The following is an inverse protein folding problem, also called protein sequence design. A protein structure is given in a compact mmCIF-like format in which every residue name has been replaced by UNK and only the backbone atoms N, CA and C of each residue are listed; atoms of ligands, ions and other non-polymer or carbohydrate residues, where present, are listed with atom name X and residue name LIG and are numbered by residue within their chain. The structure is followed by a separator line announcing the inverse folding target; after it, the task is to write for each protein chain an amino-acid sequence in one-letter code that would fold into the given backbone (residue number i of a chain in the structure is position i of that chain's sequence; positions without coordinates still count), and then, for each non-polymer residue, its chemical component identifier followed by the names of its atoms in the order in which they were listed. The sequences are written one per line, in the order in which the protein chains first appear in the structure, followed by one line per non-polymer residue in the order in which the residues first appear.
data_IF_432544005681
#
_entry.id   IF_432544005681
#
_cell.length_a   1.000
_cell.length_b   1.000
_cell.length_c   1.000
_cell.angle_alpha   90.00
_cell.angle_beta   90.00
_cell.angle_gamma   90.00
#
_symmetry.space_group_name_H-M   'P 1'
#
loop_
_entity.id
_entity.type
_entity.pdbx_description
1 polymer ?
#
# COMPACT_ATOMS: atom_id res chain seq x y z
N UNK A 1 26.49 -65.28 -4.59
CA UNK A 1 26.63 -64.86 -5.69
C UNK A 1 26.56 -63.59 -5.81
N UNK A 2 27.39 -62.28 -4.95
CA UNK A 2 28.40 -61.85 -5.29
C UNK A 2 27.74 -60.94 -6.70
N UNK A 3 28.22 -59.21 -6.01
CA UNK A 3 29.17 -58.48 -7.11
C UNK A 3 28.36 -57.48 -6.18
N UNK A 4 28.36 -56.77 -5.71
CA UNK A 4 29.76 -55.04 -5.47
C UNK A 4 29.95 -54.49 -6.25
N UNK A 5 30.38 -53.49 -6.01
CA UNK A 5 31.33 -52.24 -5.91
C UNK A 5 30.82 -51.41 -6.92
N UNK A 6 30.67 -49.97 -6.89
CA UNK A 6 30.97 -48.85 -7.82
C UNK A 6 30.92 -47.10 -6.97
N UNK A 7 31.89 -46.89 -5.96
CA UNK A 7 31.83 -45.47 -5.59
C UNK A 7 32.23 -44.66 -6.54
N UNK A 8 32.13 -43.56 -6.51
CA UNK A 8 32.67 -42.46 -7.10
C UNK A 8 31.76 -41.31 -6.98
N UNK A 9 32.69 -40.45 -6.20
CA UNK A 9 32.41 -39.28 -6.12
C UNK A 9 33.77 -38.04 -6.90
N UNK A 10 33.72 -37.25 -7.14
CA UNK A 10 34.78 -35.92 -6.99
C UNK A 10 34.67 -35.42 -6.19
N UNK A 11 35.31 -35.00 -5.45
CA UNK A 11 35.46 -33.52 -4.73
C UNK A 11 36.45 -32.52 -6.17
N UNK A 12 36.12 -31.15 -5.78
CA UNK A 12 37.53 -30.50 -6.17
C UNK A 12 36.25 -29.76 -7.08
N UNK A 13 36.59 -27.84 -6.93
CA UNK A 13 37.54 -27.15 -6.25
C UNK A 13 37.08 -25.46 -6.58
N UNK A 14 37.17 -25.06 -5.14
CA UNK A 14 37.13 -23.49 -4.97
C UNK A 14 37.57 -22.44 -5.69
N UNK A 15 36.99 -21.82 -6.34
CA UNK A 15 37.49 -20.43 -6.94
C UNK A 15 36.86 -19.26 -6.47
N UNK A 16 37.49 -18.63 -5.82
CA UNK A 16 37.52 -17.22 -4.98
C UNK A 16 38.35 -16.39 -6.36
N UNK A 17 36.66 -15.00 -6.60
CA UNK A 17 37.59 -14.42 -6.90
C UNK A 17 36.51 -13.09 -6.51
N UNK A 18 37.31 -12.10 -5.74
CA UNK A 18 36.50 -10.86 -5.40
C UNK A 18 36.12 -10.03 -6.23
N UNK A 19 34.57 -9.69 -6.11
CA UNK A 19 33.90 -8.70 -6.62
C UNK A 19 33.09 -8.01 -6.07
N UNK A 20 33.91 -6.17 -5.34
CA UNK A 20 33.23 -5.23 -4.66
C UNK A 20 32.22 -5.13 -6.06
N UNK A 21 31.21 -4.51 -5.27
CA UNK A 21 30.01 -4.02 -6.28
C UNK A 21 29.58 -3.40 -4.95
N UNK A 22 29.67 -2.03 -5.77
CA UNK A 22 29.30 -0.74 -5.61
C UNK A 22 27.67 -0.20 -5.27
N UNK A 23 27.30 -0.20 -4.20
CA UNK A 23 25.65 -0.02 -3.54
C UNK A 23 25.38 0.63 -4.97
N UNK A 24 24.14 1.23 -4.94
CA UNK A 24 23.26 1.81 -6.37
C UNK A 24 23.54 3.11 -5.70
N UNK A 25 23.91 4.39 -6.19
CA UNK A 25 23.83 5.46 -6.61
C UNK A 25 22.47 6.32 -6.39
N UNK A 26 22.06 6.83 -5.48
CA UNK A 26 20.61 7.98 -5.43
C UNK A 26 21.52 9.33 -5.73
N UNK A 27 21.08 9.75 -7.30
CA UNK A 27 21.62 10.89 -7.80
C UNK A 27 20.61 11.98 -7.00
N UNK A 28 20.72 12.91 -5.94
CA UNK A 28 19.94 13.95 -5.71
C UNK A 28 19.84 15.02 -7.01
N UNK A 29 18.50 15.62 -6.65
CA UNK A 29 18.13 16.58 -7.67
C UNK A 29 18.57 17.99 -7.18
N UNK A 30 19.64 18.77 -8.23
CA UNK A 30 20.51 19.70 -8.46
C UNK A 30 19.15 21.21 -7.81
N UNK A 31 20.03 21.60 -6.55
CA UNK A 31 19.39 22.87 -6.23
C UNK A 31 19.30 24.13 -6.92
N UNK A 32 18.36 24.23 -7.35
CA UNK A 32 18.13 25.85 -8.65
C UNK A 32 17.87 26.70 -7.10
N UNK A 33 18.49 27.83 -6.90
CA UNK A 33 18.01 29.30 -6.72
C UNK A 33 18.09 29.51 -8.22
N UNK A 34 16.98 30.03 -8.14
CA UNK A 34 16.65 31.10 -9.10
C UNK A 34 15.85 32.68 -8.54
N UNK A 35 16.71 33.58 -8.45
CA UNK A 35 16.40 34.69 -7.79
C UNK A 35 15.59 35.13 -8.88
N UNK A 36 14.13 35.80 -8.71
CA UNK A 36 13.13 36.35 -9.42
C UNK A 36 12.78 37.59 -8.62
N UNK A 37 13.58 38.88 -9.51
CA UNK A 37 12.99 40.12 -9.07
C UNK A 37 11.92 40.26 -9.60
N UNK A 38 10.61 40.84 -8.84
CA UNK A 38 9.23 41.71 -9.00
C UNK A 38 9.56 42.55 -9.32
N UNK A 39 8.88 42.89 -10.62
CA UNK A 39 8.40 44.37 -11.15
C UNK A 39 7.76 44.90 -10.49
N UNK A 40 8.12 46.53 -9.80
CA UNK A 40 7.39 47.49 -9.23
C UNK A 40 6.08 48.07 -10.17
N UNK A 41 4.86 47.68 -10.52
CA UNK A 41 3.76 48.14 -10.71
C UNK A 41 2.91 48.88 -10.03
N UNK A 42 2.83 50.37 -9.51
CA UNK A 42 2.00 50.81 -8.94
C UNK A 42 0.60 51.37 -9.79
N UNK A 43 -0.59 50.81 -9.12
CA UNK A 43 -1.67 50.78 -9.61
C UNK A 43 -2.60 51.88 -8.83
N UNK A 44 -3.06 53.02 -9.01
CA UNK A 44 -3.14 53.73 -7.94
C UNK A 44 -4.89 53.51 -7.84
N UNK A 45 -5.81 52.84 -6.58
CA UNK A 45 -6.79 53.38 -6.69
C UNK A 45 -8.07 52.07 -5.49
N UNK A 46 -7.06 51.51 -4.81
CA UNK A 46 -7.50 50.53 -4.37
C UNK A 46 -7.87 50.91 -2.78
N UNK A 47 -8.94 51.40 -1.96
CA UNK A 47 -8.94 51.59 -0.93
C UNK A 47 -8.79 50.77 -0.24
N UNK A 48 -8.01 50.16 0.41
CA UNK A 48 -7.09 49.57 1.93
C UNK A 48 -7.96 49.61 2.38
N UNK A 49 -9.51 48.51 2.66
CA UNK A 49 -9.58 47.97 3.75
C UNK A 49 -8.68 47.33 4.71
N UNK A 50 -7.97 47.87 5.98
CA UNK A 50 -6.72 47.38 6.78
C UNK A 50 -7.78 46.03 7.28
N UNK A 51 -7.29 44.74 6.37
CA UNK A 51 -7.97 43.31 7.41
C UNK A 51 -6.42 43.58 8.27
N UNK A 52 -6.61 43.51 9.66
CA UNK A 52 -6.17 43.04 11.08
C UNK A 52 -5.53 41.59 10.89
N UNK A 53 -4.06 40.98 10.36
CA UNK A 53 -3.92 39.77 9.88
C UNK A 53 -3.66 39.51 11.23
N UNK A 54 -4.11 39.54 12.12
CA UNK A 54 -3.53 39.32 13.66
C UNK A 54 -4.98 38.45 13.94
N UNK A 55 -6.19 38.74 13.24
CA UNK A 55 -7.96 38.44 13.89
C UNK A 55 -7.95 37.13 12.84
N UNK A 56 -7.11 36.75 11.72
CA UNK A 56 -7.78 35.61 11.12
C UNK A 56 -6.82 34.58 10.91
N UNK A 57 -5.48 34.69 11.45
CA UNK A 57 -4.57 33.67 11.59
C UNK A 57 -5.09 32.29 12.50
N UNK A 58 -5.98 32.79 13.46
CA UNK A 58 -6.38 31.69 14.47
C UNK A 58 -7.57 31.32 13.85
N UNK A 59 -8.58 31.92 13.07
CA UNK A 59 -9.53 31.56 12.35
C UNK A 59 -9.16 30.41 11.37
N UNK A 60 -8.44 30.55 10.78
CA UNK A 60 -7.31 29.86 9.92
C UNK A 60 -7.03 28.24 10.33
N UNK A 61 -5.97 29.03 11.12
CA UNK A 61 -5.42 27.90 11.74
C UNK A 61 -6.35 26.66 12.84
N UNK A 62 -7.42 27.44 13.04
CA UNK A 62 -8.48 26.51 13.72
C UNK A 62 -8.77 25.91 12.47
N UNK A 63 -9.32 25.94 11.50
CA UNK A 63 -10.21 25.48 10.70
C UNK A 63 -9.13 24.27 9.53
N UNK A 64 -8.06 24.31 9.73
CA UNK A 64 -6.91 23.59 9.16
C UNK A 64 -6.89 22.39 10.36
N UNK A 65 -6.57 22.65 11.66
CA UNK A 65 -6.49 22.14 12.78
C UNK A 65 -7.81 21.39 12.67
N UNK A 66 -9.13 21.80 12.81
CA UNK A 66 -9.88 20.90 12.67
C UNK A 66 -10.48 19.97 11.12
N UNK A 67 -9.50 20.05 10.14
CA UNK A 67 -9.60 19.17 9.06
C UNK A 67 -8.46 17.90 9.25
N UNK A 68 -7.34 18.46 9.80
CA UNK A 68 -6.20 17.41 9.99
C UNK A 68 -6.96 16.23 10.86
N UNK A 69 -7.72 16.74 11.88
CA UNK A 69 -8.35 16.24 12.94
C UNK A 69 -9.31 15.01 12.55
N UNK A 70 -10.30 15.55 11.36
CA UNK A 70 -11.05 14.36 10.62
C UNK A 70 -10.23 13.27 9.91
N UNK A 71 -9.37 13.16 9.81
CA UNK A 71 -8.32 12.18 8.88
C UNK A 71 -7.88 10.90 9.67
N UNK A 72 -7.80 11.63 11.01
CA UNK A 72 -7.16 10.65 11.68
C UNK A 72 -7.97 9.63 13.00
N UNK A 73 -8.17 8.35 12.18
CA UNK A 73 -8.95 7.22 13.11
C UNK A 73 -8.48 6.83 14.08
N UNK A 74 -9.52 6.98 15.36
CA UNK A 74 -8.03 6.31 16.29
C UNK A 74 -8.06 5.10 15.98
N UNK A 75 -6.44 4.93 16.93
CA UNK A 75 -6.29 3.30 16.72
C UNK A 75 -6.79 2.46 16.72
N UNK A 76 -8.15 2.39 18.09
CA UNK A 76 -9.30 1.25 18.03
C UNK A 76 -10.03 1.36 16.91
N UNK A 77 -10.39 2.63 16.44
CA UNK A 77 -11.31 2.23 15.10
C UNK A 77 -10.12 1.51 13.39
N UNK A 78 -9.28 2.43 13.77
CA UNK A 78 -8.62 1.21 12.47
C UNK A 78 -8.26 0.25 12.94
N UNK A 79 -7.78 -0.28 13.97
CA UNK A 79 -7.63 -1.93 13.81
C UNK A 79 -9.11 -2.65 13.93
N UNK A 80 -10.54 -2.05 14.20
CA UNK A 80 -11.58 -3.03 14.01
C UNK A 80 -11.83 -2.81 12.50
N UNK A 81 -11.70 -1.51 12.01
CA UNK A 81 -12.06 -1.56 10.32
C UNK A 81 -11.03 -2.16 9.71
N UNK A 82 -9.94 -2.50 9.85
CA UNK A 82 -8.85 -3.63 9.15
C UNK A 82 -9.13 -4.60 9.57
N UNK A 83 -9.21 -5.46 10.87
CA UNK A 83 -10.00 -6.93 10.88
C UNK A 83 -11.18 -7.02 10.28
N UNK A 84 -12.13 -6.15 10.29
CA UNK A 84 -12.83 -6.64 9.49
C UNK A 84 -12.96 -6.55 7.90
N UNK A 85 -11.77 -5.52 7.12
CA UNK A 85 -11.51 -5.94 5.83
C UNK A 85 -10.87 -7.58 5.25
N UNK A 86 -10.25 -7.35 6.21
CA UNK A 86 -9.83 -9.06 6.41
C UNK A 86 -10.48 -9.84 6.41
N UNK A 87 -11.36 -10.15 7.05
CA UNK A 87 -12.41 -11.20 7.64
C UNK A 87 -13.72 -11.42 6.72
N UNK A 88 -13.65 -9.96 5.85
CA UNK A 88 -14.38 -9.94 4.74
C UNK A 88 -13.90 -10.43 3.69
N UNK A 89 -13.07 -10.56 3.80
CA UNK A 89 -11.80 -11.33 2.15
C UNK A 89 -12.33 -12.51 2.77
N UNK A 90 -11.60 -12.85 3.87
CA UNK A 90 -12.09 -14.50 4.11
C UNK A 90 -13.22 -15.30 3.61
N UNK A 91 -13.89 -14.79 4.42
CA UNK A 91 -15.75 -14.77 3.74
C UNK A 91 -15.94 -14.97 2.30
N UNK A 92 -15.25 -14.35 1.97
CA UNK A 92 -15.54 -13.98 0.10
C UNK A 92 -15.03 -14.84 -0.34
N UNK A 93 -13.66 -15.75 -0.20
CA UNK A 93 -12.68 -16.37 -0.45
C UNK A 93 -13.41 -18.09 -0.13
N UNK A 94 -13.97 -18.08 0.80
CA UNK A 94 -14.75 -19.20 1.33
C UNK A 94 -15.95 -19.92 0.72
N UNK A 95 -16.86 -18.59 0.48
CA UNK A 95 -17.63 -18.89 -0.34
C UNK A 95 -17.35 -19.42 -1.36
N UNK A 96 -16.02 -19.02 -2.36
CA UNK A 96 -16.05 -18.85 -3.67
C UNK A 96 -15.41 -20.53 -3.77
N UNK A 97 -15.46 -21.01 -2.54
CA UNK A 97 -15.14 -22.41 -2.56
C UNK A 97 -15.76 -22.74 -2.26
N UNK A 98 -17.38 -22.91 -1.67
CA UNK A 98 -18.20 -23.22 -1.43
C UNK A 98 -19.17 -23.21 -3.20
N UNK A 99 -18.68 -22.56 -3.57
CA UNK A 99 -19.83 -21.71 -5.16
C UNK A 99 -19.06 -22.41 -6.28
N UNK A 100 -17.72 -23.52 -6.12
CA UNK A 100 -16.79 -24.09 -6.77
C UNK A 100 -16.56 -23.36 -8.19
N UNK A 101 -16.04 -21.87 -7.17
CA UNK A 101 -15.70 -20.55 -8.29
C UNK A 101 -14.09 -20.61 -8.27
N UNK A 102 -13.55 -20.70 -7.29
CA UNK A 102 -11.92 -21.41 -6.93
C UNK A 102 -11.85 -21.97 -6.24
N UNK A 103 -10.84 -22.05 -5.94
CA UNK A 103 -9.92 -22.94 -4.59
C UNK A 103 -8.89 -21.54 -4.20
N UNK A 104 -9.31 -21.20 -3.01
CA UNK A 104 -7.49 -20.62 -2.58
C UNK A 104 -7.47 -20.53 -1.51
N UNK A 105 -6.48 -21.00 -0.71
CA UNK A 105 -5.99 -21.23 0.34
C UNK A 105 -5.93 -19.98 0.79
N UNK A 106 -6.42 -19.69 1.86
CA UNK A 106 -6.13 -18.58 2.82
C UNK A 106 -5.37 -18.98 4.20
N UNK A 107 -4.12 -18.10 4.56
CA UNK A 107 -3.49 -17.84 5.55
C UNK A 107 -3.41 -17.04 6.71
N UNK A 108 -4.17 -16.58 7.59
CA UNK A 108 -4.11 -15.61 8.59
C UNK A 108 -3.45 -15.58 9.98
N UNK A 109 -2.41 -14.75 10.17
CA UNK A 109 -1.29 -14.61 11.30
C UNK A 109 -1.83 -12.94 11.72
N UNK A 110 -2.49 -12.67 12.86
CA UNK A 110 -2.78 -11.54 13.29
C UNK A 110 -3.06 -10.34 12.00
N UNK A 111 -2.67 -9.63 11.98
CA UNK A 111 -3.06 -8.43 10.69
C UNK A 111 -2.78 -8.84 9.59
N UNK A 112 -2.16 -10.07 9.34
CA UNK A 112 -1.68 -10.76 8.13
C UNK A 112 -2.42 -11.75 7.44
N UNK A 113 -2.98 -11.45 6.04
CA UNK A 113 -3.72 -12.62 5.68
C UNK A 113 -3.03 -12.90 4.38
N UNK A 114 -2.59 -14.06 3.98
CA UNK A 114 -2.38 -14.38 2.38
C UNK A 114 -3.39 -15.36 1.69
N UNK A 115 -3.46 -15.34 0.37
CA UNK A 115 -4.56 -15.51 -0.79
C UNK A 115 -3.63 -16.44 -1.60
N UNK A 116 -3.53 -17.96 -1.37
CA UNK A 116 -2.57 -18.46 -2.36
C UNK A 116 -3.52 -18.80 -3.35
N UNK A 117 -3.17 -18.70 -4.41
CA UNK A 117 -3.84 -19.26 -5.77
C UNK A 117 -3.45 -20.73 -6.32
N UNK A 118 -4.19 -20.94 -6.80
CA UNK A 118 -4.21 -22.50 -7.83
C UNK A 118 -2.58 -22.10 -8.32
N UNK A 119 -2.18 -21.43 -9.01
CA UNK A 119 -0.79 -21.64 -9.77
C UNK A 119 0.47 -21.49 -8.33
N UNK A 120 0.11 -21.21 -7.46
CA UNK A 120 0.86 -21.43 -6.28
C UNK A 120 1.56 -19.59 -6.04
N UNK A 121 0.83 -18.29 -6.38
CA UNK A 121 0.89 -17.04 -6.67
C UNK A 121 0.06 -16.63 -5.17
N UNK A 122 0.50 -15.67 -5.16
CA UNK A 122 -0.12 -15.13 -3.51
C UNK A 122 -0.71 -13.98 -3.54
N UNK A 123 -1.67 -13.42 -2.91
CA UNK A 123 -1.54 -11.99 -2.57
C UNK A 123 -1.45 -11.88 -1.23
N UNK A 124 -0.59 -11.10 -0.68
CA UNK A 124 -0.93 -10.53 0.90
C UNK A 124 -0.91 -9.28 1.58
N UNK A 125 -2.16 -9.22 2.19
CA UNK A 125 -3.04 -8.28 2.72
C UNK A 125 -2.07 -8.21 4.35
N UNK A 126 -1.56 -7.12 4.37
CA UNK A 126 -1.54 -6.65 5.69
C UNK A 126 -1.44 -5.08 6.54
N UNK A 127 -1.99 -4.97 7.79
CA UNK A 127 -1.93 -4.10 8.66
C UNK A 127 -1.08 -3.67 9.11
N UNK A 128 -0.62 -1.93 8.69
CA UNK A 128 0.21 -1.07 9.07
C UNK A 128 -0.52 -0.33 10.25
N UNK A 129 -0.27 -0.51 11.77
CA UNK A 129 -1.14 0.09 13.23
C UNK A 129 -0.05 1.67 12.73
N UNK A 130 1.05 1.52 12.60
CA UNK A 130 1.96 2.95 13.16
C UNK A 130 1.38 3.75 11.94
N UNK A 131 1.21 3.43 10.73
CA UNK A 131 0.78 4.43 9.37
C UNK A 131 -0.94 4.31 9.17
N UNK A 132 -1.54 3.80 10.03
CA UNK A 132 -3.06 3.57 9.87
C UNK A 132 -3.36 2.79 8.43
N UNK A 133 -2.82 2.14 7.77
CA UNK A 133 -2.69 1.44 6.43
C UNK A 133 -2.99 0.74 6.29
N UNK A 134 -3.67 0.31 5.12
CA UNK A 134 -3.20 -1.96 4.93
C UNK A 134 -2.41 -1.66 3.79
N UNK A 135 -1.94 -2.86 3.65
CA UNK A 135 -0.90 -3.25 2.33
C UNK A 135 -1.07 -4.54 1.65
N UNK A 136 -1.21 -4.04 0.42
CA UNK A 136 -1.57 -5.27 -0.79
C UNK A 136 -0.48 -5.38 -1.46
N UNK A 137 0.28 -6.48 -1.30
CA UNK A 137 1.25 -6.92 -2.25
C UNK A 137 0.75 -8.18 -3.10
N UNK A 138 0.91 -8.25 -4.76
CA UNK A 138 0.40 -8.85 -5.75
C UNK A 138 1.42 -9.12 -6.52
N UNK A 139 1.46 -10.04 -7.42
CA UNK A 139 2.47 -9.83 -8.60
C UNK A 139 2.80 -8.64 -9.74
N UNK A 140 1.15 -7.95 -9.37
CA UNK A 140 1.53 -6.72 -9.76
C UNK A 140 2.00 -5.68 -9.50
N UNK A 141 2.57 -6.12 -8.21
CA UNK A 141 3.01 -4.79 -7.09
C UNK A 141 2.62 -4.28 -6.22
N UNK A 142 2.84 -3.33 -5.22
CA UNK A 142 2.31 -3.12 -3.98
C UNK A 142 1.64 -2.00 -3.92
N UNK A 143 0.67 -2.08 -3.48
CA UNK A 143 -0.37 -0.88 -2.87
C UNK A 143 -0.84 -0.67 -1.40
N UNK A 144 -0.83 0.34 -1.13
CA UNK A 144 -0.93 1.25 0.54
C UNK A 144 -2.26 1.87 0.45
N UNK A 145 -3.13 1.93 0.99
CA UNK A 145 -4.54 2.36 1.45
C UNK A 145 -4.62 2.79 2.89
N UNK A 146 -5.25 4.09 2.90
CA UNK A 146 -5.46 4.64 3.99
C UNK A 146 -7.48 4.80 4.19
N UNK A 147 -7.58 4.70 5.29
CA UNK A 147 -9.49 4.61 5.64
C UNK A 147 -9.47 6.25 5.77
N UNK A 148 -10.16 6.71 4.22
CA UNK A 148 -10.76 8.05 4.30
C UNK A 148 -12.50 8.04 4.25
N UNK A 149 -12.85 8.60 5.02
CA UNK A 149 -14.26 8.68 5.11
C UNK A 149 -15.15 7.57 4.95
N UNK A 150 -14.28 6.30 5.76
CA UNK A 150 -14.67 5.17 5.98
C UNK A 150 -14.51 4.25 4.35
N UNK A 151 -13.93 4.11 3.89
CA UNK A 151 -13.42 3.67 2.39
C UNK A 151 -12.08 3.64 2.36
N UNK A 152 -11.48 2.58 2.21
CA UNK A 152 -10.16 2.57 2.05
C UNK A 152 -9.37 2.85 0.61
N UNK A 153 -8.59 3.63 0.36
CA UNK A 153 -8.18 4.33 -0.65
C UNK A 153 -6.76 4.42 -0.88
N UNK A 154 -6.38 3.79 -2.07
CA UNK A 154 -4.83 3.66 -2.50
C UNK A 154 -3.83 5.32 -2.37
N UNK A 155 -3.11 5.57 -1.39
CA UNK A 155 -2.41 6.54 -1.11
C UNK A 155 -1.92 7.89 -2.29
N UNK A 156 -1.58 6.75 -3.62
CA UNK A 156 -1.16 7.71 -5.11
C UNK A 156 -2.26 7.58 -5.63
N UNK A 157 -3.17 6.74 -6.51
CA UNK A 157 -4.30 6.56 -7.36
C UNK A 157 -5.63 6.69 -7.09
N UNK A 158 -6.15 6.65 -5.62
CA UNK A 158 -6.97 6.76 -5.16
C UNK A 158 -8.06 5.71 -5.37
N UNK A 159 -7.45 5.01 -5.87
CA UNK A 159 -7.91 3.63 -6.32
C UNK A 159 -9.02 2.89 -4.45
N UNK A 160 -10.25 2.59 -4.99
CA UNK A 160 -10.72 1.80 -3.95
C UNK A 160 -10.00 0.36 -3.94
N UNK A 161 -9.94 0.22 -2.08
CA UNK A 161 -9.40 -1.37 -2.03
C UNK A 161 -9.88 -2.87 -2.50
N UNK A 162 -11.14 -2.38 -2.56
CA UNK A 162 -11.98 -3.70 -2.94
C UNK A 162 -11.24 -4.37 -4.73
N UNK A 163 -11.28 -2.87 -5.32
CA UNK A 163 -11.38 -2.59 -6.84
C UNK A 163 -10.15 -3.16 -7.05
N UNK A 164 -9.30 -2.60 -6.36
CA UNK A 164 -7.74 -2.56 -6.51
C UNK A 164 -7.47 -4.38 -6.72
N UNK A 165 -8.02 -4.70 -5.11
CA UNK A 165 -8.14 -6.36 -4.91
C UNK A 165 -8.16 -7.28 -5.72
N UNK A 166 -10.13 -7.10 -6.38
CA UNK A 166 -10.32 -7.57 -7.41
C UNK A 166 -9.70 -7.94 -8.59
N UNK A 167 -8.98 -6.42 -9.29
CA UNK A 167 -7.70 -6.47 -10.61
C UNK A 167 -6.78 -7.69 -10.09
N UNK A 168 -6.16 -7.49 -9.13
CA UNK A 168 -5.00 -8.50 -8.68
C UNK A 168 -5.57 -9.65 -8.26
N UNK A 169 -6.59 -9.99 -8.08
CA UNK A 169 -6.69 -11.70 -8.12
C UNK A 169 -7.35 -12.31 -9.40
N UNK A 170 -8.15 -10.97 -9.94
CA UNK A 170 -8.84 -11.49 -11.39
C UNK A 170 -7.33 -11.87 -12.38
N UNK A 171 -6.44 -10.86 -12.33
CA UNK A 171 -4.96 -11.35 -13.02
C UNK A 171 -4.47 -12.30 -12.75
N UNK A 172 -4.15 -12.85 -11.12
CA UNK A 172 -3.37 -14.12 -10.77
C UNK A 172 -4.51 -15.13 -10.78
N UNK A 173 -5.77 -15.36 -10.94
CA UNK A 173 -6.80 -16.29 -11.17
C UNK A 173 -6.76 -16.65 -12.69
N UNK A 174 -6.30 -15.97 -13.15
CA UNK A 174 -6.93 -15.91 -14.82
C UNK A 174 -8.30 -15.69 -15.29
N UNK A 175 -9.10 -15.42 -14.57
CA UNK A 175 -10.77 -15.22 -14.06
C UNK A 175 -11.35 -13.98 -13.43
N UNK A 176 -12.25 -13.59 -13.80
CA UNK A 176 -12.98 -12.29 -13.26
C UNK A 176 -12.87 -12.86 -11.98
N UNK A 177 -12.95 -12.39 -10.50
CA UNK A 177 -12.71 -12.35 -9.85
C UNK A 177 -13.10 -10.94 -8.75
N UNK A 178 -14.83 -10.80 -8.23
CA UNK A 178 -14.75 -9.30 -7.95
C UNK A 178 -15.30 -9.67 -5.85
N UNK A 179 -14.39 -9.14 -5.59
CA UNK A 179 -14.41 -8.71 -4.24
C UNK A 179 -15.48 -7.27 -4.22
N UNK A 180 -17.03 -6.97 -3.21
CA UNK A 180 -17.15 -5.76 -2.86
C UNK A 180 -17.17 -5.41 -1.42
N UNK A 181 -17.41 -4.07 -1.47
CA UNK A 181 -17.33 -3.55 -0.08
C UNK A 181 -18.39 -4.10 1.36
N UNK A 182 -17.87 -4.57 2.31
CA UNK A 182 -18.99 -5.09 3.20
C UNK A 182 -20.22 -3.75 3.19
N UNK A 183 -21.32 -4.19 2.93
CA UNK A 183 -22.61 -3.44 3.60
C UNK A 183 -22.90 -2.84 4.72
#
# INVERSE_FOLDING_TARGET
MMGAVGAGAPEAEAADAGGSTSGPFCPQPPSMAASAQAPSDSIPGVRTTTLDPRRNIRGILSIMASEARRDTLSDRDYQARAAAVLAHVERTVDRWLQEDVIDIDTERTGGLLELVFPDGSRIVLNTQPPLQELWLAARSGGLHFRCIDGRWLDTKEQREFFEALSTCASEQAGKTLRFTAPG
#
